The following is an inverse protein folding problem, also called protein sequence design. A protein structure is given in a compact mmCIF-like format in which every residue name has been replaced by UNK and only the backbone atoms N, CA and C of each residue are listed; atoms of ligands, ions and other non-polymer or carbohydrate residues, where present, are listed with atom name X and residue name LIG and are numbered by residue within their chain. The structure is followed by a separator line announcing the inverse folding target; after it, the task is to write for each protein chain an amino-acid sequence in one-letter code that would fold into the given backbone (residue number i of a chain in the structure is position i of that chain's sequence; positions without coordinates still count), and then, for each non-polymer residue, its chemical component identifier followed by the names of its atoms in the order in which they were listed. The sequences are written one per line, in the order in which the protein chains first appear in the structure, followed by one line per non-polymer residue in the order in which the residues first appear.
data_IF_393797266351
#
_entry.id   IF_393797266351
#
_cell.length_a   1.000
_cell.length_b   1.000
_cell.length_c   1.000
_cell.angle_alpha   90.00
_cell.angle_beta   90.00
_cell.angle_gamma   90.00
#
_symmetry.space_group_name_H-M   'P 1'
#
loop_
_entity.id
_entity.type
_entity.pdbx_description
1 polymer ?
#
# COMPACT_ATOMS: atom_id res chain seq x y z
N UNK A 1 8.55 -17.58 5.57
CA UNK A 1 8.07 -16.28 4.24
C UNK A 1 9.00 -16.16 3.73
N UNK A 2 10.13 -17.29 3.16
CA UNK A 2 11.37 -16.57 2.77
C UNK A 2 11.11 -16.16 1.17
N UNK A 3 11.06 -14.76 0.83
CA UNK A 3 11.34 -14.16 -0.10
C UNK A 3 12.74 -14.13 -0.39
N UNK A 4 12.90 -14.68 -1.61
CA UNK A 4 14.20 -14.94 -2.49
C UNK A 4 13.91 -13.81 -3.10
N UNK A 5 14.95 -12.76 -3.52
CA UNK A 5 15.30 -12.18 -4.15
C UNK A 5 15.93 -12.00 -5.26
N UNK A 6 15.79 -12.44 -6.72
CA UNK A 6 16.57 -13.03 -7.81
C UNK A 6 17.18 -11.69 -8.14
N UNK A 7 17.95 -11.87 -8.38
CA UNK A 7 18.70 -10.90 -8.69
C UNK A 7 19.35 -10.60 -9.98
N UNK A 8 18.22 -11.00 -10.72
CA UNK A 8 18.45 -11.04 -12.67
C UNK A 8 18.52 -9.54 -13.11
N UNK A 9 19.80 -9.36 -13.48
CA UNK A 9 19.87 -8.64 -14.40
C UNK A 9 19.08 -8.34 -15.41
N UNK A 10 18.49 -8.70 -16.04
CA UNK A 10 17.34 -8.76 -17.16
C UNK A 10 16.05 -7.83 -16.76
N UNK A 11 15.42 -8.28 -15.51
CA UNK A 11 14.75 -7.84 -14.68
C UNK A 11 14.88 -6.56 -14.28
N UNK A 12 15.75 -6.04 -14.20
CA UNK A 12 16.16 -4.71 -13.53
C UNK A 12 15.91 -3.78 -14.48
N UNK A 13 16.04 -3.95 -15.79
CA UNK A 13 15.63 -3.38 -17.11
C UNK A 13 14.23 -3.22 -17.36
N UNK A 14 13.54 -4.32 -16.72
CA UNK A 14 11.88 -3.65 -16.85
C UNK A 14 11.47 -2.92 -15.68
N UNK A 15 12.15 -2.82 -14.38
CA UNK A 15 11.46 -2.45 -13.34
C UNK A 15 11.12 -0.55 -13.97
N UNK A 16 10.22 0.13 -13.18
CA UNK A 16 10.20 1.32 -13.84
C UNK A 16 11.48 2.73 -13.94
N UNK A 17 11.82 3.15 -14.03
CA UNK A 17 13.16 4.08 -14.00
C UNK A 17 12.39 5.40 -13.07
N UNK A 18 11.40 5.55 -12.70
CA UNK A 18 11.11 6.24 -12.67
C UNK A 18 10.45 6.05 -10.97
N UNK A 19 10.72 6.78 -9.36
CA UNK A 19 10.31 6.56 -8.49
C UNK A 19 9.23 7.49 -8.44
N UNK A 20 8.52 7.65 -8.98
CA UNK A 20 7.28 8.40 -8.70
C UNK A 20 7.14 9.05 -7.15
N UNK A 21 6.37 7.90 -6.41
CA UNK A 21 5.49 7.55 -5.50
C UNK A 21 6.43 7.52 -4.51
N UNK A 22 7.97 6.98 -4.30
CA UNK A 22 8.98 6.57 -3.48
C UNK A 22 9.36 8.16 -2.48
N UNK A 23 9.30 9.38 -3.32
CA UNK A 23 9.62 10.64 -2.42
C UNK A 23 8.15 10.88 -1.77
N UNK A 24 6.68 10.79 -2.22
CA UNK A 24 5.63 10.87 -1.47
C UNK A 24 5.88 10.27 -0.34
N UNK A 25 5.56 8.84 0.19
CA UNK A 25 6.01 8.15 0.46
C UNK A 25 7.01 8.46 1.61
N UNK A 26 7.71 8.90 1.20
CA UNK A 26 9.53 8.87 2.66
C UNK A 26 9.00 10.22 3.09
N UNK A 27 8.56 11.58 2.34
CA UNK A 27 8.30 13.14 3.00
C UNK A 27 6.79 12.17 3.91
N UNK A 28 6.05 11.81 3.54
CA UNK A 28 4.68 11.11 4.19
C UNK A 28 5.22 10.41 5.55
N UNK A 29 6.02 9.61 5.48
CA UNK A 29 6.38 9.34 7.00
C UNK A 29 7.31 9.59 7.78
N UNK A 30 8.12 11.10 7.20
CA UNK A 30 8.83 11.73 7.93
C UNK A 30 7.84 13.01 8.94
N UNK A 31 7.03 13.07 7.76
CA UNK A 31 5.80 14.06 8.72
C UNK A 31 4.99 13.82 9.65
N UNK A 32 4.22 12.10 9.29
CA UNK A 32 3.24 11.42 10.38
C UNK A 32 3.83 10.79 11.06
N UNK A 33 5.18 10.00 11.04
CA UNK A 33 5.37 8.80 11.86
C UNK A 33 6.93 9.44 12.43
N UNK A 34 7.96 9.55 11.53
CA UNK A 34 9.13 9.84 12.47
C UNK A 34 9.43 10.95 12.89
N UNK A 35 8.83 12.31 12.68
CA UNK A 35 8.62 13.37 13.47
C UNK A 35 8.11 12.88 14.69
N UNK A 36 7.17 12.01 14.63
CA UNK A 36 6.43 11.88 15.88
C UNK A 36 6.98 10.24 16.76
N UNK A 37 8.06 10.24 16.66
CA UNK A 37 9.07 8.78 17.71
C UNK A 37 9.72 9.78 18.41
N UNK A 38 9.66 10.78 18.69
CA UNK A 38 10.67 11.74 19.58
C UNK A 38 10.45 11.50 21.17
N UNK A 39 11.18 11.36 22.07
CA UNK A 39 10.44 11.01 23.20
C UNK A 39 9.62 12.17 23.66
N UNK A 40 8.60 11.73 24.35
CA UNK A 40 7.57 12.41 24.80
C UNK A 40 6.66 13.25 23.94
N UNK A 41 7.09 12.82 22.93
CA UNK A 41 5.86 13.03 21.54
C UNK A 41 4.21 11.96 22.01
N UNK A 42 3.10 13.27 21.31
CA UNK A 42 2.08 12.01 21.94
C UNK A 42 1.46 10.85 21.03
N UNK A 43 0.87 9.60 21.79
CA UNK A 43 0.91 8.24 20.67
C UNK A 43 -0.11 8.68 19.30
N UNK A 44 0.85 8.18 18.39
CA UNK A 44 0.20 8.90 16.98
C UNK A 44 -0.67 7.32 17.06
N UNK A 45 -1.73 7.30 16.75
CA UNK A 45 -2.85 6.17 16.16
C UNK A 45 -2.55 5.99 14.56
N UNK A 46 -2.82 4.49 14.78
CA UNK A 46 -2.41 3.52 13.59
C UNK A 46 -1.46 4.84 12.50
N UNK A 47 -0.44 4.43 12.70
CA UNK A 47 0.58 4.85 11.97
C UNK A 47 0.77 4.04 10.36
N UNK A 48 0.59 4.18 9.28
CA UNK A 48 0.88 3.90 8.27
C UNK A 48 0.54 4.66 7.02
N UNK A 49 1.00 4.04 5.75
CA UNK A 49 1.30 4.44 3.66
C UNK A 49 -0.37 5.09 3.81
N UNK A 50 -1.15 4.09 4.22
CA UNK A 50 -2.66 4.89 3.78
C UNK A 50 -3.30 6.74 4.68
N UNK A 51 -2.42 6.78 5.31
CA UNK A 51 -2.73 8.33 5.64
C UNK A 51 -1.86 9.47 4.85
N UNK A 52 -1.35 8.77 3.78
CA UNK A 52 -0.64 9.75 3.09
C UNK A 52 -1.49 9.68 1.68
N UNK A 53 -1.23 11.11 1.36
CA UNK A 53 -2.13 11.27 -0.19
C UNK A 53 -1.07 10.79 -1.42
N UNK A 54 -2.05 9.90 -1.92
CA UNK A 54 -1.35 9.68 -3.61
C UNK A 54 -1.46 10.10 -4.53
N UNK A 55 -1.15 11.15 -4.87
CA UNK A 55 -1.47 12.15 -6.52
C UNK A 55 -1.48 10.91 -7.75
N UNK A 56 -2.58 10.97 -8.44
CA UNK A 56 -3.16 10.35 -9.89
C UNK A 56 -1.99 10.62 -10.58
N UNK A 57 -1.16 9.95 -11.41
CA UNK A 57 -0.89 10.30 -12.61
C UNK A 57 -1.43 9.89 -13.81
N UNK A 58 -1.32 10.93 -14.52
CA UNK A 58 -1.86 11.51 -15.79
C UNK A 58 -1.51 9.83 -16.51
N UNK A 59 -0.36 9.40 -16.61
CA UNK A 59 0.33 8.13 -18.00
C UNK A 59 -0.33 7.11 -17.14
N UNK A 60 -0.59 7.04 -15.77
CA UNK A 60 -0.86 5.48 -15.24
C UNK A 60 -2.17 5.73 -14.69
N UNK A 61 -3.03 4.70 -15.51
CA UNK A 61 -4.31 4.09 -14.69
C UNK A 61 -4.38 3.57 -13.56
N UNK A 62 -5.00 3.94 -12.44
CA UNK A 62 -4.70 3.14 -11.79
C UNK A 62 -5.76 1.85 -11.58
N UNK A 63 -4.76 0.81 -10.57
CA UNK A 63 -5.41 -0.46 -10.83
C UNK A 63 -6.57 -0.95 -9.67
N UNK A 64 -7.15 -0.73 -9.86
CA UNK A 64 -8.38 -0.98 -8.95
C UNK A 64 -7.86 -2.50 -8.18
N UNK A 65 -8.01 -3.03 -7.34
CA UNK A 65 -7.87 -4.37 -6.70
C UNK A 65 -9.04 -4.75 -5.73
N UNK A 66 -9.97 -5.65 -6.56
CA UNK A 66 -11.18 -6.03 -5.71
C UNK A 66 -10.92 -7.70 -5.63
N UNK A 67 -11.08 -7.95 -4.54
CA UNK A 67 -11.06 -9.55 -4.02
C UNK A 67 -12.56 -9.47 -3.73
N UNK A 68 -13.05 -10.92 -3.76
CA UNK A 68 -14.14 -11.91 -3.02
C UNK A 68 -13.66 -12.20 -1.76
N UNK A 69 -14.92 -12.53 -0.91
CA UNK A 69 -14.41 -13.03 0.53
C UNK A 69 -14.58 -14.21 1.37
N UNK A 70 -13.82 -15.02 2.12
CA UNK A 70 -14.77 -16.44 2.56
C UNK A 70 -15.57 -16.12 3.97
N UNK A 71 -16.68 -16.24 3.48
CA UNK A 71 -17.31 -16.35 5.05
C UNK A 71 -16.96 -17.26 5.93
N UNK A 72 -16.03 -16.41 6.60
CA UNK A 72 -15.67 -17.26 8.33
C UNK A 72 -16.94 -16.78 9.52
N UNK A 73 -17.06 -17.99 9.88
CA UNK A 73 -17.93 -17.73 11.78
C UNK A 73 -17.61 -15.95 11.76
N UNK A 74 -18.69 -15.46 11.98
CA UNK A 74 -18.25 -14.27 13.24
C UNK A 74 -17.33 -14.69 14.88
N UNK A 75 -17.27 -14.15 15.20
CA UNK A 75 -15.97 -14.27 16.77
C UNK A 75 -16.20 -12.77 17.27
N UNK A 76 -16.34 -13.32 18.83
CA UNK A 76 -16.43 -11.85 19.41
C UNK A 76 -14.95 -12.09 20.71
N UNK A 77 -14.71 -11.07 20.29
CA UNK A 77 -14.54 -9.80 19.89
C UNK A 77 -14.58 -9.36 18.68
N UNK A 78 -13.41 -9.76 17.88
CA UNK A 78 -12.79 -9.72 16.66
C UNK A 78 -13.40 -10.62 15.65
N UNK A 79 -13.49 -10.33 15.05
CA UNK A 79 -13.78 -11.23 13.72
C UNK A 79 -12.80 -10.54 12.87
N UNK A 80 -12.56 -11.91 11.67
CA UNK A 80 -11.15 -12.50 10.46
C UNK A 80 -12.29 -11.76 9.93
N UNK A 81 -11.68 -11.59 8.73
CA UNK A 81 -12.22 -11.31 6.91
C UNK A 81 -11.12 -11.81 6.10
N UNK A 82 -10.68 -13.24 5.24
CA UNK A 82 -10.02 -13.23 4.41
C UNK A 82 -10.79 -13.35 2.75
N UNK A 83 -9.59 -12.13 2.61
CA UNK A 83 -9.50 -11.84 0.94
C UNK A 83 -9.43 -13.04 0.29
N UNK A 84 -9.95 -14.00 -0.79
CA UNK A 84 -9.56 -14.31 -1.60
C UNK A 84 -10.20 -14.21 -3.13
N UNK A 85 -9.52 -14.92 -4.31
CA UNK A 85 -9.59 -14.79 -5.57
C UNK A 85 -9.38 -13.16 -6.01
N UNK A 86 -7.82 -12.58 -5.65
CA UNK A 86 -7.91 -10.93 -5.77
C UNK A 86 -7.78 -11.08 -7.46
N UNK A 87 -8.47 -9.94 -8.05
CA UNK A 87 -8.37 -9.05 -9.09
C UNK A 87 -7.85 -8.26 -9.73
N UNK A 88 -7.60 -7.61 -10.84
CA UNK A 88 -6.86 -6.76 -10.64
C UNK A 88 -7.17 -5.35 -12.11
N UNK A 89 -7.98 -4.79 -11.79
CA UNK A 89 -8.83 -3.92 -13.08
C UNK A 89 -8.29 -2.35 -13.30
N UNK A 90 -7.64 -2.28 -14.69
CA UNK A 90 -7.34 -1.01 -15.11
C UNK A 90 -8.62 -0.20 -15.43
N UNK A 91 -9.97 -0.93 -15.86
CA UNK A 91 -11.24 -0.01 -16.11
C UNK A 91 -11.73 0.80 -15.22
N UNK A 92 -11.56 0.45 -14.09
CA UNK A 92 -12.08 1.33 -12.82
C UNK A 92 -10.99 2.32 -12.85
N UNK A 93 -11.13 3.51 -13.20
CA UNK A 93 -10.03 4.36 -12.91
C UNK A 93 -10.05 5.06 -11.33
N UNK A 94 -9.08 5.82 -10.93
CA UNK A 94 -9.45 6.52 -9.23
C UNK A 94 -10.19 7.38 -9.26
N UNK A 95 -10.56 8.15 -9.95
CA UNK A 95 -12.34 8.45 -10.17
C UNK A 95 -13.61 8.39 -9.04
N UNK A 96 -13.85 8.16 -7.73
CA UNK A 96 -14.64 8.13 -6.77
C UNK A 96 -15.40 9.80 -7.68
#
# INVERSE_FOLDING_TARGET
MRIKIYNNKSFKKKLPSEKFYTKIIGACFEDKFYSKMYPGAPAVPCSGPHFCEYPQRSDIRCVHVDASYENVPRMSPISFYFAVKPRMSFKIGCYA
#
